data_IF_476239711808
#
_entry.id   IF_476239711808
#
_cell.length_a   1.000
_cell.length_b   1.000
_cell.length_c   1.000
_cell.angle_alpha   90.00
_cell.angle_beta   90.00
_cell.angle_gamma   90.00
#
_symmetry.space_group_name_H-M   'P 1'
#
loop_
_entity.id
_entity.type
_entity.pdbx_description
1 polymer ?
#
# COMPACT_ATOMS: atom_id res chain seq x y z
N UNK A 1 -18.66 13.74 -37.09
CA UNK A 1 -19.17 12.80 -37.51
C UNK A 1 -19.88 11.83 -36.75
N UNK A 2 -19.25 10.75 -35.79
CA UNK A 2 -19.70 10.25 -34.73
C UNK A 2 -21.04 11.19 -34.27
N UNK A 3 -20.62 12.19 -33.47
CA UNK A 3 -21.95 12.79 -33.26
C UNK A 3 -22.87 13.54 -33.71
N UNK A 4 -22.33 13.60 -35.12
CA UNK A 4 -23.58 14.09 -36.53
C UNK A 4 -24.32 12.81 -36.92
N UNK A 5 -24.16 11.50 -36.99
CA UNK A 5 -24.52 10.45 -37.04
C UNK A 5 -25.46 9.76 -35.76
N UNK A 6 -24.98 9.84 -34.02
CA UNK A 6 -25.78 9.50 -33.19
C UNK A 6 -27.13 10.74 -33.53
N UNK A 7 -27.07 12.16 -33.47
CA UNK A 7 -27.84 12.77 -33.38
C UNK A 7 -28.92 12.72 -34.21
N UNK A 8 -28.22 12.30 -35.93
CA UNK A 8 -29.25 12.17 -37.15
C UNK A 8 -30.25 10.69 -36.10
N UNK A 9 -29.42 9.70 -36.20
CA UNK A 9 -30.34 8.01 -35.38
C UNK A 9 -31.47 8.42 -34.72
N UNK A 10 -30.49 9.59 -33.83
CA UNK A 10 -31.56 10.04 -32.42
C UNK A 10 -32.77 10.87 -32.83
N UNK A 11 -32.41 11.60 -34.00
CA UNK A 11 -34.00 12.58 -34.34
C UNK A 11 -34.97 11.69 -34.81
N UNK A 12 -34.15 10.57 -36.45
CA UNK A 12 -35.03 9.97 -36.85
C UNK A 12 -35.42 8.55 -35.81
N UNK A 13 -35.19 8.49 -34.69
CA UNK A 13 -35.85 7.49 -33.97
C UNK A 13 -37.15 8.53 -33.01
N UNK A 14 -36.77 9.52 -33.17
CA UNK A 14 -37.73 10.66 -32.08
C UNK A 14 -39.15 11.08 -33.28
N UNK A 15 -38.71 10.63 -34.35
CA UNK A 15 -39.62 11.50 -35.18
C UNK A 15 -40.77 9.98 -35.78
N UNK A 16 -39.95 9.06 -35.79
CA UNK A 16 -40.80 7.63 -35.74
C UNK A 16 -41.62 7.54 -34.55
N UNK A 17 -41.87 8.08 -33.72
CA UNK A 17 -42.70 7.92 -32.01
C UNK A 17 -43.29 8.41 -32.41
N UNK A 18 -45.03 8.39 -31.58
CA UNK A 18 -45.83 8.78 -31.24
C UNK A 18 -45.23 9.85 -30.22
N UNK A 19 -46.30 11.33 -30.31
CA UNK A 19 -45.88 12.15 -29.36
C UNK A 19 -46.37 12.07 -28.01
N UNK A 20 -47.14 11.47 -27.72
CA UNK A 20 -47.33 10.88 -26.49
C UNK A 20 -46.91 9.95 -26.02
N UNK A 21 -46.00 9.30 -26.91
CA UNK A 21 -45.33 8.36 -26.00
C UNK A 21 -43.52 8.98 -26.06
N UNK A 22 -42.95 9.89 -26.79
CA UNK A 22 -42.11 10.96 -26.52
C UNK A 22 -41.91 11.47 -24.83
N UNK A 23 -43.55 12.00 -24.22
CA UNK A 23 -43.44 12.20 -23.45
C UNK A 23 -43.15 11.38 -22.04
N UNK A 24 -43.59 9.90 -22.06
CA UNK A 24 -43.47 9.33 -21.66
C UNK A 24 -42.18 8.40 -21.45
N UNK A 25 -41.00 8.50 -22.33
CA UNK A 25 -40.21 7.87 -22.45
C UNK A 25 -38.62 9.29 -21.86
N UNK A 26 -39.41 9.96 -22.21
CA UNK A 26 -38.77 11.00 -21.57
C UNK A 26 -38.88 11.49 -19.65
N UNK A 27 -40.32 10.84 -19.57
CA UNK A 27 -40.44 10.96 -18.06
C UNK A 27 -39.49 9.69 -16.86
N UNK A 28 -39.56 8.82 -18.17
CA UNK A 28 -38.99 7.13 -17.57
C UNK A 28 -37.12 7.77 -17.93
N UNK A 29 -36.76 8.27 -18.52
CA UNK A 29 -35.35 8.88 -18.66
C UNK A 29 -35.03 9.68 -17.47
N UNK A 30 -35.61 10.71 -17.05
CA UNK A 30 -35.58 11.50 -16.15
C UNK A 30 -35.71 10.70 -14.70
N UNK A 31 -36.76 9.63 -14.51
CA UNK A 31 -36.85 9.12 -13.50
C UNK A 31 -35.66 7.81 -13.24
N UNK A 32 -35.22 7.34 -14.01
CA UNK A 32 -34.03 6.40 -14.43
C UNK A 32 -33.16 7.32 -13.93
N UNK A 33 -32.65 8.13 -14.55
CA UNK A 33 -30.96 9.22 -14.07
C UNK A 33 -30.96 9.75 -12.59
N UNK A 34 -32.54 10.15 -12.20
CA UNK A 34 -32.53 10.39 -10.68
C UNK A 34 -32.43 9.15 -10.09
N UNK A 35 -32.77 8.05 -10.40
CA UNK A 35 -32.17 6.55 -9.23
C UNK A 35 -31.15 6.41 -9.00
N UNK A 36 -30.21 6.45 -10.28
CA UNK A 36 -28.62 6.37 -10.68
C UNK A 36 -28.45 7.99 -10.09
N UNK A 37 -28.12 8.70 -9.45
CA UNK A 37 -28.21 9.90 -8.78
C UNK A 37 -28.06 9.83 -7.35
N UNK A 38 -29.03 9.05 -7.22
CA UNK A 38 -29.57 8.70 -5.32
C UNK A 38 -28.55 7.47 -5.52
N UNK A 39 -28.70 6.75 -6.20
CA UNK A 39 -27.56 5.65 -6.07
C UNK A 39 -25.88 5.61 -5.63
N UNK A 40 -25.58 6.56 -6.40
CA UNK A 40 -24.21 7.11 -5.57
C UNK A 40 -23.90 7.37 -4.19
N UNK A 41 -25.47 7.72 -3.31
CA UNK A 41 -25.28 7.96 -1.79
C UNK A 41 -25.19 7.27 -1.07
N UNK A 42 -25.40 5.87 -1.69
CA UNK A 42 -25.45 4.50 -1.08
C UNK A 42 -24.22 3.72 -1.50
N UNK A 43 -24.08 3.27 -2.29
CA UNK A 43 -22.53 2.54 -2.81
C UNK A 43 -21.65 3.14 -2.31
N UNK A 44 -20.67 2.00 -1.44
CA UNK A 44 -18.94 2.69 -1.05
C UNK A 44 -18.68 2.34 -1.69
N UNK A 45 -18.32 2.52 -2.73
CA UNK A 45 -16.89 1.84 -4.00
C UNK A 45 -16.90 3.35 -5.12
N UNK A 46 -15.97 4.26 -4.61
CA UNK A 46 -15.84 5.54 -5.56
C UNK A 46 -15.60 5.26 -7.08
N UNK A 47 -15.68 4.15 -7.72
CA UNK A 47 -15.64 3.59 -8.94
C UNK A 47 -16.73 3.79 -9.21
N UNK A 48 -17.43 2.72 -8.67
CA UNK A 48 -18.97 2.52 -8.94
C UNK A 48 -20.08 3.88 -9.22
N UNK A 49 -19.13 4.60 -8.10
CA UNK A 49 -20.56 6.02 -7.64
C UNK A 49 -20.10 6.58 -8.76
N UNK A 50 -19.09 7.26 -9.41
CA UNK A 50 -18.49 8.12 -10.41
C UNK A 50 -19.19 7.37 -11.49
N UNK A 51 -19.46 6.39 -12.25
CA UNK A 51 -20.06 6.08 -13.08
C UNK A 51 -21.18 6.25 -13.07
N UNK A 52 -21.92 5.67 -12.22
CA UNK A 52 -23.56 5.43 -11.84
C UNK A 52 -24.19 7.74 -11.84
N UNK A 53 -23.36 7.78 -11.23
CA UNK A 53 -23.19 9.78 -11.21
C UNK A 53 -23.48 10.18 -12.75
N UNK A 54 -22.43 9.59 -13.50
CA UNK A 54 -22.45 10.28 -15.37
C UNK A 54 -23.25 9.58 -15.95
N UNK A 55 -23.67 8.30 -15.70
CA UNK A 55 -24.71 7.93 -16.39
C UNK A 55 -26.11 8.52 -15.92
N UNK A 56 -26.71 8.65 -14.76
CA UNK A 56 -27.53 9.36 -13.82
C UNK A 56 -27.61 11.19 -14.88
N UNK A 57 -26.57 11.80 -14.69
CA UNK A 57 -26.73 13.78 -15.55
C UNK A 57 -26.66 13.11 -16.80
N UNK A 58 -26.09 11.71 -17.79
CA UNK A 58 -26.51 11.91 -18.82
C UNK A 58 -27.93 11.87 -18.97
N UNK A 59 -28.57 10.63 -18.80
CA UNK A 59 -29.76 10.44 -18.64
C UNK A 59 -30.83 11.86 -18.62
N UNK A 60 -30.49 12.52 -17.86
CA UNK A 60 -31.15 13.78 -16.90
C UNK A 60 -31.31 14.60 -18.58
N UNK A 61 -30.18 14.80 -19.19
CA UNK A 61 -30.04 15.68 -20.02
C UNK A 61 -30.87 15.00 -21.49
N UNK A 62 -30.60 13.82 -21.74
CA UNK A 62 -31.30 13.17 -23.02
C UNK A 62 -32.66 13.32 -22.51
N UNK A 63 -33.52 13.00 -20.88
CA UNK A 63 -35.05 13.52 -21.10
C UNK A 63 -34.77 14.66 -21.40
N UNK A 64 -34.49 16.03 -20.60
CA UNK A 64 -34.34 17.01 -20.76
C UNK A 64 -34.64 17.56 -22.30
N UNK A 65 -33.78 17.12 -23.14
CA UNK A 65 -33.42 17.20 -24.77
C UNK A 65 -34.68 16.71 -25.35
N UNK A 66 -35.64 15.38 -24.38
CA UNK A 66 -36.80 14.69 -25.54
C UNK A 66 -37.72 15.76 -24.79
N UNK A 67 -37.97 16.22 -23.67
CA UNK A 67 -39.15 17.07 -23.30
C UNK A 67 -39.09 18.50 -23.94
N UNK A 68 -38.34 19.26 -24.36
CA UNK A 68 -37.98 20.00 -25.43
C UNK A 68 -38.32 20.29 -26.40
N UNK A 69 -37.83 18.72 -27.29
CA UNK A 69 -37.89 18.43 -28.43
C UNK A 69 -39.68 18.20 -29.00
N UNK A 70 -40.15 17.85 -27.92
CA UNK A 70 -41.79 17.56 -27.99
C UNK A 70 -42.61 18.86 -27.61
N UNK A 71 -42.24 19.98 -27.35
CA UNK A 71 -42.98 21.39 -26.82
C UNK A 71 -42.89 22.32 -27.87
N UNK A 72 -41.55 21.52 -28.62
CA UNK A 72 -41.32 22.55 -30.00
C UNK A 72 -42.55 22.06 -31.15
N UNK A 73 -42.70 20.76 -31.12
CA UNK A 73 -42.52 19.85 -32.42
C UNK A 73 -44.55 19.51 -32.43
N UNK A 74 -45.07 20.16 -30.86
CA UNK A 74 -47.01 20.11 -30.60
C UNK A 74 -47.40 21.31 -31.07
N UNK A 75 -46.97 22.34 -31.79
CA UNK A 75 -47.82 23.24 -32.75
C UNK A 75 -48.91 22.90 -34.42
N UNK A 76 -49.87 22.33 -34.24
CA UNK A 76 -50.08 21.71 -35.55
C UNK A 76 -50.48 23.62 -36.73
N UNK A 77 -49.86 22.98 -37.68
CA UNK A 77 -50.02 23.98 -38.87
C UNK A 77 -51.36 23.69 -39.50
N UNK A 78 -51.93 25.09 -39.10
CA UNK A 78 -53.55 24.57 -39.48
C UNK A 78 -53.72 25.96 -40.84
N UNK A 79 -53.11 24.78 -41.95
CA UNK A 79 -53.50 25.28 -43.39
C UNK A 79 -55.09 25.59 -43.29
N UNK A 80 -54.93 27.02 -43.82
CA UNK A 80 -56.23 27.59 -44.03
C UNK A 80 -56.46 27.89 -45.60
N UNK A 81 -57.36 26.94 -46.40
CA UNK A 81 -57.52 26.87 -47.52
C UNK A 81 -57.83 28.05 -48.10
N UNK A 82 -57.15 28.97 -49.29
CA UNK A 82 -57.30 29.86 -49.99
C UNK A 82 -58.79 29.59 -50.95
N UNK A 83 -59.78 30.51 -50.85
CA UNK A 83 -60.62 30.76 -51.55
C UNK A 83 -60.51 32.43 -51.95
N UNK A 84 -59.92 33.21 -53.34
CA UNK A 84 -60.15 34.05 -53.30
C UNK A 84 -60.85 34.61 -54.27
N UNK A 85 -61.81 35.46 -53.04
CA UNK A 85 -62.44 36.64 -53.79
C UNK A 85 -61.94 38.28 -53.55
N UNK A 86 -62.10 38.51 -54.87
CA UNK A 86 -61.87 40.38 -54.60
C UNK A 86 -62.65 41.03 -53.74
N UNK A 87 -62.05 41.85 -52.26
CA UNK A 87 -62.70 42.66 -52.13
C UNK A 87 -61.58 44.27 -52.02
N UNK A 88 -61.72 45.42 -51.73
CA UNK A 88 -61.16 46.47 -51.36
C UNK A 88 -60.46 46.44 -50.13
N UNK A 89 -59.16 46.98 -50.72
CA UNK A 89 -57.83 47.43 -49.44
C UNK A 89 -58.33 48.41 -48.44
N UNK A 90 -58.20 47.65 -47.12
CA UNK A 90 -58.71 48.69 -45.76
C UNK A 90 -57.21 48.65 -45.15
N UNK A 91 -56.90 49.81 -45.35
CA UNK A 91 -56.09 50.35 -44.50
C UNK A 91 -55.45 49.48 -43.00
N UNK A 92 -56.33 49.21 -42.21
CA UNK A 92 -56.43 48.33 -41.20
C UNK A 92 -55.84 47.26 -40.86
N UNK A 93 -56.05 46.40 -42.47
CA UNK A 93 -55.52 45.11 -42.77
C UNK A 93 -54.11 44.86 -43.02
N UNK A 94 -53.49 46.38 -43.19
CA UNK A 94 -51.97 46.47 -43.56
C UNK A 94 -51.53 46.57 -41.99
N UNK A 95 -51.63 47.29 -41.36
CA UNK A 95 -50.97 47.01 -40.10
C UNK A 95 -51.53 45.65 -39.19
N UNK A 96 -52.78 45.41 -39.09
CA UNK A 96 -52.28 43.81 -38.93
C UNK A 96 -51.92 42.43 -39.51
N UNK A 97 -51.02 42.95 -40.74
CA UNK A 97 -50.82 41.99 -41.34
C UNK A 97 -49.18 42.35 -41.17
N UNK A 98 -48.74 43.41 -41.03
CA UNK A 98 -47.22 43.60 -40.31
C UNK A 98 -47.32 42.83 -39.05
N UNK A 99 -47.63 43.49 -38.17
CA UNK A 99 -48.03 42.56 -36.70
C UNK A 99 -47.50 41.57 -37.09
N UNK A 100 -48.69 40.65 -37.77
CA UNK A 100 -48.10 39.14 -37.81
C UNK A 100 -46.77 38.78 -38.38
N UNK A 101 -46.56 39.76 -39.04
CA UNK A 101 -45.66 39.29 -39.63
C UNK A 101 -44.48 39.45 -38.80
N UNK A 102 -44.22 40.06 -38.05
CA UNK A 102 -43.13 40.66 -36.87
C UNK A 102 -43.42 39.58 -35.90
N UNK A 103 -44.66 38.97 -35.68
CA UNK A 103 -44.76 37.61 -34.72
C UNK A 103 -44.06 36.54 -35.65
N UNK A 104 -44.45 36.18 -36.23
CA UNK A 104 -43.56 35.43 -37.40
C UNK A 104 -42.21 35.41 -37.88
N UNK A 105 -41.92 36.41 -37.88
CA UNK A 105 -40.21 36.41 -38.35
C UNK A 105 -39.73 36.41 -36.32
N UNK A 106 -40.17 36.65 -35.61
CA UNK A 106 -39.54 36.15 -34.34
C UNK A 106 -39.59 35.15 -33.65
N UNK A 107 -40.39 34.32 -34.14
CA UNK A 107 -41.23 32.44 -33.82
C UNK A 107 -39.45 31.68 -35.11
N UNK A 108 -39.20 32.87 -35.97
CA UNK A 108 -38.49 31.58 -37.31
C UNK A 108 -36.74 32.24 -36.32
N UNK A 109 -36.92 32.83 -35.58
CA UNK A 109 -35.27 33.65 -34.67
C UNK A 109 -35.44 32.07 -33.75
N UNK A 110 -35.84 31.77 -33.18
CA UNK A 110 -36.07 30.69 -32.00
C UNK A 110 -35.54 29.82 -32.93
N UNK A 111 -36.48 29.26 -33.47
CA UNK A 111 -36.03 27.93 -34.37
C UNK A 111 -34.78 27.85 -34.72
N UNK A 112 -34.23 28.67 -35.38
CA UNK A 112 -32.65 29.00 -36.08
C UNK A 112 -31.59 29.52 -34.86
N UNK A 113 -32.00 29.31 -33.67
CA UNK A 113 -30.88 29.25 -32.47
C UNK A 113 -30.94 28.11 -31.99
N UNK A 114 -31.88 26.89 -31.91
CA UNK A 114 -32.20 25.79 -31.27
C UNK A 114 -30.71 24.94 -31.94
N UNK A 115 -30.77 24.71 -33.23
CA UNK A 115 -29.36 23.64 -33.39
C UNK A 115 -28.14 23.96 -32.62
N UNK A 116 -27.79 25.40 -32.70
CA UNK A 116 -26.82 25.92 -31.85
C UNK A 116 -26.60 26.47 -29.88
N UNK A 117 -27.99 26.13 -29.46
CA UNK A 117 -28.49 25.78 -28.45
C UNK A 117 -27.70 24.28 -28.30
N UNK A 118 -28.72 23.28 -28.88
CA UNK A 118 -28.04 22.10 -28.43
C UNK A 118 -26.89 21.35 -28.59
N UNK A 119 -26.03 22.29 -29.74
CA UNK A 119 -24.64 22.02 -29.97
C UNK A 119 -23.79 22.32 -29.19
N UNK A 120 -24.41 23.69 -28.56
CA UNK A 120 -23.44 24.23 -27.37
C UNK A 120 -23.74 23.43 -25.90
N UNK A 121 -24.91 23.25 -25.65
CA UNK A 121 -24.98 22.15 -24.38
C UNK A 121 -24.28 20.99 -24.55
N UNK A 122 -24.45 20.53 -25.60
CA UNK A 122 -23.96 19.09 -25.83
C UNK A 122 -22.19 19.09 -25.55
N UNK A 123 -21.89 20.25 -26.52
CA UNK A 123 -20.34 20.33 -26.04
C UNK A 123 -19.88 20.91 -24.98
N UNK A 124 -20.54 21.49 -23.84
CA UNK A 124 -20.34 21.94 -22.66
C UNK A 124 -20.43 20.58 -21.76
N UNK A 125 -21.31 19.91 -21.89
CA UNK A 125 -21.45 18.49 -21.07
C UNK A 125 -20.26 17.39 -21.43
N UNK A 126 -19.95 17.12 -22.89
CA UNK A 126 -18.72 16.36 -23.39
C UNK A 126 -16.81 16.86 -22.52
N UNK A 127 -17.30 18.40 -22.69
CA UNK A 127 -16.22 19.42 -21.74
C UNK A 127 -16.09 18.46 -20.41
N UNK A 128 -17.42 18.62 -19.40
CA UNK A 128 -17.38 18.35 -18.44
C UNK A 128 -17.39 16.97 -17.92
N UNK A 129 -17.80 15.84 -18.74
CA UNK A 129 -17.27 14.39 -18.58
C UNK A 129 -15.96 13.66 -19.34
N UNK A 130 -15.17 14.94 -20.48
CA UNK A 130 -13.79 14.42 -20.65
C UNK A 130 -13.16 15.32 -19.69
N UNK A 131 -13.20 15.96 -18.20
CA UNK A 131 -12.81 17.11 -17.70
C UNK A 131 -12.57 16.30 -16.15
N UNK A 132 -13.74 15.10 -15.87
CA UNK A 132 -14.12 14.62 -14.82
C UNK A 132 -13.39 13.03 -15.23
N UNK A 133 -13.33 12.40 -16.26
CA UNK A 133 -12.40 11.25 -16.56
C UNK A 133 -11.07 12.19 -16.80
N UNK A 134 -10.62 12.62 -17.17
CA UNK A 134 -9.76 13.28 -16.86
C UNK A 134 -8.81 13.64 -15.87
N UNK A 135 -9.20 14.07 -14.52
CA UNK A 135 -9.36 14.39 -13.51
C UNK A 135 -9.37 13.07 -12.37
N UNK A 136 -9.76 12.30 -13.08
CA UNK A 136 -10.11 10.80 -12.40
C UNK A 136 -8.39 9.62 -13.17
N UNK A 137 -8.42 10.38 -13.95
CA UNK A 137 -6.94 9.25 -15.05
C UNK A 137 -6.27 10.15 -14.67
N UNK A 138 -6.21 10.93 -14.06
CA UNK A 138 -4.76 11.78 -13.60
C UNK A 138 -4.43 11.51 -12.06
N UNK A 139 -5.71 11.13 -11.23
CA UNK A 139 -5.97 10.45 -9.65
C UNK A 139 -5.06 9.42 -9.34
N UNK A 140 -5.39 8.59 -10.95
CA UNK A 140 -5.08 6.75 -10.84
C UNK A 140 -3.86 6.75 -11.52
N UNK A 141 -3.54 7.78 -12.33
CA UNK A 141 -2.64 7.66 -13.57
C UNK A 141 -1.31 7.21 -13.38
N UNK A 142 -0.52 7.74 -11.60
CA UNK A 142 0.74 7.24 -11.23
C UNK A 142 0.27 5.40 -10.66
N UNK A 143 -0.99 5.46 -10.33
CA UNK A 143 -1.43 3.67 -9.96
C UNK A 143 -1.79 2.83 -10.54
N UNK A 144 -2.29 3.61 -11.79
CA UNK A 144 -1.80 2.62 -13.65
C UNK A 144 -0.88 2.37 -14.55
N UNK A 145 0.33 3.43 -14.14
CA UNK A 145 1.16 3.63 -14.83
C UNK A 145 2.50 3.38 -14.37
N UNK A 146 2.56 3.39 -13.25
CA UNK A 146 3.84 2.38 -12.81
C UNK A 146 3.51 1.28 -11.70
N UNK A 147 2.19 0.84 -11.57
CA UNK A 147 1.50 -0.38 -11.21
C UNK A 147 1.85 -0.66 -9.62
N UNK A 148 1.10 -0.40 -9.02
CA UNK A 148 1.22 -0.19 -7.90
C UNK A 148 1.32 -1.97 -7.28
N UNK A 149 1.32 -2.97 -6.34
CA UNK A 149 1.81 -4.22 -6.02
C UNK A 149 1.05 -4.77 -6.08
N UNK A 150 0.84 -6.02 -6.68
CA UNK A 150 -0.63 -7.14 -6.84
C UNK A 150 -1.30 -7.21 -5.78
N UNK A 151 -2.64 -6.82 -6.32
CA UNK A 151 -3.69 -7.37 -5.00
C UNK A 151 -3.47 -8.77 -4.35
N UNK A 152 -3.32 -9.89 -4.92
CA UNK A 152 -2.29 -10.61 -3.85
C UNK A 152 -1.17 -10.33 -2.76
N UNK A 153 -0.37 -9.57 -3.22
CA UNK A 153 0.53 -9.29 -2.36
C UNK A 153 0.07 -8.29 -0.84
N UNK A 154 -1.00 -7.41 -1.36
CA UNK A 154 -1.44 -6.20 -0.12
C UNK A 154 -2.32 -7.22 0.66
N UNK A 155 -3.11 -8.62 -0.07
CA UNK A 155 -3.87 -9.57 0.47
C UNK A 155 -3.13 -9.94 1.59
N UNK A 156 -1.67 -10.87 1.29
CA UNK A 156 -0.93 -11.24 2.09
C UNK A 156 -0.21 -10.95 3.07
N UNK A 157 0.02 -9.31 2.98
CA UNK A 157 0.38 -8.23 3.88
C UNK A 157 -0.44 -8.32 4.93
N UNK A 158 -1.76 -7.42 4.58
CA UNK A 158 -3.10 -7.68 5.26
C UNK A 158 -3.33 -8.86 6.06
N UNK A 159 -2.90 -10.14 6.02
CA UNK A 159 -2.78 -11.48 6.53
C UNK A 159 -2.00 -11.55 7.41
N UNK A 160 -0.96 -10.84 7.37
CA UNK A 160 0.12 -10.90 8.27
C UNK A 160 0.19 -9.95 9.56
N UNK A 161 -0.34 -8.69 8.81
CA UNK A 161 -0.78 -8.03 9.50
C UNK A 161 -2.18 -8.11 10.96
N UNK A 162 -3.19 -9.05 10.29
CA UNK A 162 -3.90 -9.41 10.90
C UNK A 162 -3.18 -10.86 12.25
N UNK A 163 -2.48 -11.37 11.62
CA UNK A 163 -1.46 -12.53 12.56
C UNK A 163 -0.70 -11.65 13.75
N UNK A 164 0.10 -10.95 13.20
CA UNK A 164 0.62 -10.21 14.29
C UNK A 164 0.47 -9.09 14.90
N UNK A 165 -0.66 -8.67 14.88
CA UNK A 165 -1.85 -7.56 15.31
C UNK A 165 -1.50 -6.21 15.23
N UNK A 166 -0.94 -6.32 13.85
CA UNK A 166 -0.42 -4.70 13.95
C UNK A 166 -1.67 -3.96 13.05
N UNK A 167 -2.93 -4.29 12.85
CA UNK A 167 -4.31 -4.28 12.14
C UNK A 167 -4.85 -3.50 13.61
N UNK A 168 -5.07 -3.59 14.69
CA UNK A 168 -5.57 -3.34 16.00
C UNK A 168 -4.11 -1.90 16.05
N UNK A 169 -3.17 -1.59 15.86
CA UNK A 169 -2.50 -0.61 15.91
C UNK A 169 -3.01 0.73 15.58
N UNK A 170 -3.26 1.71 16.18
CA UNK A 170 -3.57 2.64 15.42
C UNK A 170 -2.49 4.30 16.15
N UNK A 171 -2.01 4.76 15.08
CA UNK A 171 -1.51 5.90 15.58
C UNK A 171 -0.31 6.39 16.23
N UNK A 172 0.62 5.08 15.92
CA UNK A 172 1.97 4.70 16.06
C UNK A 172 2.96 4.37 14.95
N UNK A 173 3.64 4.92 14.13
CA UNK A 173 4.27 4.78 13.03
C UNK A 173 5.89 4.19 13.48
N UNK A 174 6.72 4.25 14.85
CA UNK A 174 8.12 4.27 14.85
C UNK A 174 8.66 5.40 15.03
N UNK A 175 7.88 6.72 14.88
CA UNK A 175 8.68 7.86 15.42
C UNK A 175 8.94 8.36 16.10
N UNK A 176 10.53 8.74 15.95
CA UNK A 176 11.24 9.04 17.10
C UNK A 176 12.29 7.66 17.71
N UNK A 177 12.16 6.86 16.79
CA UNK A 177 12.83 5.66 17.31
C UNK A 177 14.29 5.33 15.92
N UNK A 178 15.08 5.19 15.73
CA UNK A 178 16.15 5.61 15.27
C UNK A 178 16.60 3.66 14.92
N UNK A 179 16.00 2.92 13.46
CA UNK A 179 16.08 2.01 13.04
C UNK A 179 18.00 1.47 12.45
N UNK A 180 18.41 0.86 12.41
CA UNK A 180 19.35 0.74 11.76
C UNK A 180 19.44 -0.70 11.15
N UNK A 181 19.41 -0.86 9.58
CA UNK A 181 19.21 -2.11 8.50
C UNK A 181 20.94 -2.43 8.90
N UNK A 182 21.34 -3.63 8.61
CA UNK A 182 22.66 -3.97 8.55
C UNK A 182 22.40 -5.04 7.50
N UNK A 183 22.12 -4.77 6.46
CA UNK A 183 22.00 -5.56 4.73
C UNK A 183 22.87 -5.20 3.69
N UNK A 184 22.58 -5.43 2.47
CA UNK A 184 23.08 -5.46 1.11
C UNK A 184 23.14 -3.70 1.06
N UNK A 185 22.17 -2.74 1.54
CA UNK A 185 21.86 -1.83 1.23
C UNK A 185 20.79 -1.37 0.95
N UNK A 186 20.35 0.07 0.26
CA UNK A 186 19.01 0.17 0.18
C UNK A 186 19.09 0.98 -1.75
N UNK A 187 17.72 0.51 -2.18
CA UNK A 187 17.12 1.27 -3.65
C UNK A 187 16.55 2.48 -3.46
N UNK A 188 17.30 3.87 -3.33
CA UNK A 188 16.29 4.85 -2.72
C UNK A 188 14.93 5.45 -4.07
N UNK A 189 15.47 5.06 -5.35
CA UNK A 189 15.17 5.31 -6.42
C UNK A 189 12.88 4.36 -6.26
N UNK A 190 13.13 2.81 -5.65
CA UNK A 190 12.00 2.26 -5.77
C UNK A 190 10.58 3.54 -5.43
N UNK A 191 9.64 3.21 -5.69
CA UNK A 191 8.54 4.12 -5.83
C UNK A 191 7.65 3.99 -4.49
N UNK A 192 8.01 2.78 -3.25
CA UNK A 192 7.50 2.97 -2.21
C UNK A 192 8.39 3.28 -0.82
N UNK A 193 9.41 4.00 -1.19
CA UNK A 193 10.70 4.55 -0.36
C UNK A 193 10.61 5.86 -0.75
N UNK A 194 10.42 6.94 -1.84
CA UNK A 194 10.26 7.71 -2.24
C UNK A 194 9.82 9.02 -1.45
N UNK A 195 9.57 8.55 -0.02
CA UNK A 195 8.90 9.73 0.80
C UNK A 195 9.75 9.67 2.09
N UNK A 196 11.47 8.35 2.13
CA UNK A 196 12.08 8.09 2.63
C UNK A 196 13.47 9.25 2.88
N UNK A 197 13.85 9.54 4.17
CA UNK A 197 15.16 10.70 4.06
C UNK A 197 16.05 9.79 4.87
N UNK A 198 16.82 8.87 4.53
CA UNK A 198 17.76 8.65 5.81
C UNK A 198 18.66 9.43 6.45
N UNK A 199 18.41 8.37 7.87
CA UNK A 199 18.99 9.61 8.95
C UNK A 199 20.84 9.08 8.73
N UNK A 200 20.99 7.88 7.93
CA UNK A 200 22.23 7.96 8.14
C UNK A 200 22.46 6.79 6.77
N UNK A 201 23.85 6.81 6.28
CA UNK A 201 24.21 5.39 5.09
C UNK A 201 25.83 5.33 5.41
N UNK A 202 26.16 4.02 5.70
CA UNK A 202 27.37 3.83 5.71
C UNK A 202 27.87 2.50 4.36
N UNK A 203 28.44 2.25 3.51
CA UNK A 203 29.16 1.49 2.65
C UNK A 203 30.66 0.86 3.35
N UNK A 204 30.74 -0.44 4.07
CA UNK A 204 31.73 -1.28 4.03
C UNK A 204 32.24 -2.09 3.25
N UNK A 205 31.53 -2.09 2.02
CA UNK A 205 31.94 -2.47 1.15
C UNK A 205 32.81 -2.06 0.18
N UNK A 206 32.08 -0.86 -0.71
CA UNK A 206 33.39 -0.28 -1.57
C UNK A 206 32.77 1.15 -1.02
N UNK A 207 33.07 1.89 0.20
CA UNK A 207 32.76 3.07 0.56
C UNK A 207 32.44 4.23 -0.05
N UNK A 208 31.26 3.90 -0.96
CA UNK A 208 30.49 4.83 -1.97
C UNK A 208 29.44 5.48 -0.82
N UNK A 209 29.20 7.22 -0.83
CA UNK A 209 28.73 8.28 -0.35
C UNK A 209 27.04 8.06 -0.16
N UNK A 210 26.92 7.57 -1.59
CA UNK A 210 24.84 7.57 -2.20
C UNK A 210 24.46 6.18 -1.63
N UNK A 211 23.90 6.26 -1.21
CA UNK A 211 22.73 4.62 -0.87
C UNK A 211 23.03 3.92 -2.69
N UNK A 212 23.28 2.72 -2.43
CA UNK A 212 22.53 1.76 -3.44
C UNK A 212 22.31 0.30 -3.02
N UNK A 213 21.75 -0.27 -4.05
CA UNK A 213 21.36 -1.79 -3.41
C UNK A 213 22.01 -2.87 -4.74
N UNK A 214 22.32 -2.99 -4.66
CA UNK A 214 23.40 -4.12 -5.64
C UNK A 214 23.17 -5.89 -5.59
N UNK A 215 22.24 -6.05 -4.90
CA UNK A 215 21.82 -7.82 -4.36
C UNK A 215 20.42 -7.71 -4.15
N UNK A 216 19.85 -6.64 -3.39
CA UNK A 216 18.83 -6.50 -3.12
C UNK A 216 17.79 -6.88 -2.39
N UNK A 217 18.54 -7.63 -1.35
CA UNK A 217 17.89 -8.19 -0.14
C UNK A 217 17.66 -7.08 1.00
N UNK A 218 18.50 -5.88 1.27
CA UNK A 218 18.55 -5.10 1.96
C UNK A 218 17.20 -4.16 2.33
N UNK A 219 17.12 -3.49 0.77
CA UNK A 219 15.91 -3.13 0.07
C UNK A 219 14.59 -3.75 0.80
N UNK A 220 14.88 -4.91 0.18
CA UNK A 220 13.27 -5.72 0.77
C UNK A 220 13.20 -5.82 2.44
N UNK A 221 14.38 -6.03 3.18
CA UNK A 221 14.01 -5.90 4.50
C UNK A 221 13.96 -4.44 5.06
N UNK A 222 14.64 -3.75 4.70
CA UNK A 222 13.83 -1.72 4.63
C UNK A 222 12.81 -1.83 4.39
N UNK A 223 11.95 -1.90 3.38
CA UNK A 223 11.08 -1.99 2.96
C UNK A 223 9.79 -2.80 3.95
N UNK A 224 10.45 -3.65 4.40
CA UNK A 224 9.39 -4.29 5.45
C UNK A 224 9.08 -3.61 6.59
N UNK A 225 9.84 -2.50 6.40
CA UNK A 225 10.14 -1.97 8.46
C UNK A 225 9.39 -0.24 7.65
N UNK A 226 9.71 0.22 6.25
CA UNK A 226 9.37 1.43 6.10
C UNK A 226 8.83 1.72 5.03
N UNK A 227 8.05 0.66 4.04
CA UNK A 227 7.42 1.37 2.93
C UNK A 227 6.28 1.92 2.98
N UNK A 228 5.82 2.85 2.07
CA UNK A 228 4.51 3.36 1.73
C UNK A 228 4.26 3.91 0.64
N UNK A 229 2.82 3.79 0.16
CA UNK A 229 2.10 3.77 -0.89
C UNK A 229 1.96 3.05 -2.21
N UNK A 230 2.66 1.84 -1.76
CA UNK A 230 2.36 0.17 -2.20
C UNK A 230 2.07 -0.94 -1.75
N UNK A 231 3.12 -1.25 -0.65
CA UNK A 231 3.35 -2.11 0.44
C UNK A 231 3.36 -1.49 1.55
N UNK A 232 2.93 -1.68 2.83
CA UNK A 232 2.90 -1.13 3.83
C UNK A 232 4.09 -1.73 4.91
N UNK A 233 4.88 -0.56 5.58
CA UNK A 233 5.86 -0.91 6.29
C UNK A 233 5.81 -0.68 7.66
N UNK A 234 5.61 -1.33 8.54
CA UNK A 234 5.50 -1.95 9.98
C UNK A 234 5.54 -0.36 10.70
N UNK A 235 6.41 0.30 10.19
CA UNK A 235 7.06 1.44 11.35
C UNK A 235 7.83 2.74 10.54
N UNK A 236 7.18 2.90 9.40
CA UNK A 236 6.87 3.83 8.34
C UNK A 236 7.96 5.00 9.09
N UNK A 237 7.47 5.86 10.29
CA UNK A 237 7.85 7.24 10.65
C UNK A 237 9.26 7.21 11.49
N UNK A 238 9.91 5.84 11.23
CA UNK A 238 11.18 5.65 12.17
C UNK A 238 12.39 6.55 11.54
N UNK A 239 13.51 7.20 12.20
CA UNK A 239 14.56 7.38 11.46
C UNK A 239 15.74 6.54 10.66
N UNK A 240 15.43 5.85 10.01
CA UNK A 240 16.44 4.89 9.39
C UNK A 240 18.07 5.20 8.91
N UNK A 241 18.49 3.73 9.86
CA UNK A 241 19.75 4.04 9.36
C UNK A 241 20.36 2.74 8.43
N UNK A 242 21.09 2.88 7.63
CA UNK A 242 21.43 2.02 6.64
C UNK A 242 22.87 1.82 6.65
N UNK A 243 23.55 0.41 6.42
CA UNK A 243 25.04 -0.23 6.67
C UNK A 243 24.71 -0.97 5.56
N UNK A 244 25.40 -0.82 4.68
CA UNK A 244 25.76 -1.90 3.90
C UNK A 244 27.10 -2.47 4.29
N UNK A 245 26.61 -3.84 4.40
CA UNK A 245 27.80 -4.55 4.86
C UNK A 245 28.16 -6.08 3.85
N UNK A 246 26.88 -6.17 2.75
CA UNK A 246 26.66 -6.98 1.99
C UNK A 246 26.97 -6.86 0.76
N UNK A 247 27.80 -7.85 -0.03
CA UNK A 247 27.98 -7.03 -1.87
C UNK A 247 27.14 -7.98 -2.07
N UNK A 248 27.20 -7.95 -3.63
CA UNK A 248 26.02 -8.58 -4.48
C UNK A 248 26.28 -9.73 -5.14
N UNK A 249 27.15 -10.51 -4.09
CA UNK A 249 26.76 -11.90 -4.42
C UNK A 249 26.10 -12.39 -3.32
N UNK A 250 25.51 -11.22 -2.63
CA UNK A 250 25.25 -12.14 -0.82
C UNK A 250 26.11 -12.56 0.27
N UNK A 251 27.14 -11.83 0.07
CA UNK A 251 28.64 -12.33 1.43
C UNK A 251 28.68 -10.82 1.61
N UNK A 252 29.21 -11.20 3.08
CA UNK A 252 29.78 -10.61 4.12
C UNK A 252 30.76 -10.91 4.89
N UNK A 253 32.01 -10.04 5.47
CA UNK A 253 32.79 -10.80 5.89
C UNK A 253 32.02 -10.35 7.72
N UNK A 254 32.86 -11.10 8.47
CA UNK A 254 32.25 -10.89 10.01
C UNK A 254 33.27 -9.47 10.37
N UNK A 255 34.27 -9.51 10.07
CA UNK A 255 35.10 -7.93 10.19
C UNK A 255 34.38 -6.79 9.56
N UNK A 256 33.64 -6.54 8.76
CA UNK A 256 32.83 -5.84 8.17
C UNK A 256 31.29 -5.67 8.49
N UNK A 257 30.89 -6.73 9.17
CA UNK A 257 29.62 -6.70 10.01
C UNK A 257 29.19 -6.30 11.14
N UNK A 258 30.91 -6.54 11.64
CA UNK A 258 30.81 -6.14 13.07
C UNK A 258 31.34 -4.53 12.94
N UNK A 259 32.11 -4.24 11.73
CA UNK A 259 32.50 -2.65 11.59
C UNK A 259 30.62 -1.60 11.62
N UNK A 260 29.87 -2.15 10.66
CA UNK A 260 28.90 -1.60 10.55
C UNK A 260 27.45 -2.20 11.34
N UNK A 261 27.75 -2.77 12.51
CA UNK A 261 27.31 -2.92 13.85
C UNK A 261 27.46 -1.72 14.32
N UNK A 262 28.74 -1.52 14.75
CA UNK A 262 29.67 -0.36 15.62
C UNK A 262 28.93 0.97 14.96
N UNK A 263 29.08 1.14 13.83
CA UNK A 263 28.72 2.37 13.52
C UNK A 263 27.21 2.91 13.56
N UNK A 264 26.27 1.73 13.69
CA UNK A 264 24.77 1.70 13.86
C UNK A 264 24.72 2.33 15.75
N UNK A 265 25.66 1.74 16.18
CA UNK A 265 25.73 2.00 17.65
C UNK A 265 26.61 3.58 17.73
N UNK A 266 27.46 4.05 17.00
CA UNK A 266 27.83 4.68 17.01
C UNK A 266 27.13 6.44 16.59
N UNK A 267 26.26 5.99 15.94
CA UNK A 267 25.24 6.69 15.28
C UNK A 267 23.31 6.62 15.69
N UNK A 268 23.38 6.04 17.18
CA UNK A 268 22.65 6.54 18.31
C UNK A 268 21.16 5.18 17.86
N UNK A 269 21.69 4.40 17.03
CA UNK A 269 20.35 2.99 16.47
C UNK A 269 19.86 3.44 18.09
N UNK A 270 18.54 2.90 18.37
CA UNK A 270 17.72 2.27 19.15
C UNK A 270 17.67 0.55 19.13
N UNK A 271 17.09 0.34 17.77
CA UNK A 271 17.39 -0.95 17.43
C UNK A 271 18.68 -1.36 15.84
N UNK A 272 19.02 -2.53 15.92
CA UNK A 272 19.48 -3.10 14.94
C UNK A 272 19.24 -4.39 14.66
N UNK A 273 18.27 -4.39 13.07
CA UNK A 273 17.96 -5.49 12.59
C UNK A 273 19.10 -6.51 11.88
N UNK A 274 19.74 -6.99 12.04
CA UNK A 274 20.23 -8.28 11.75
C UNK A 274 19.38 -9.62 10.98
N UNK A 275 19.31 -8.90 9.79
CA UNK A 275 18.67 -10.14 8.53
C UNK A 275 20.14 -11.06 7.89
N UNK A 276 20.79 -11.50 8.65
CA UNK A 276 21.91 -12.25 8.56
C UNK A 276 21.89 -13.54 8.67
N UNK A 277 21.93 -14.63 7.77
CA UNK A 277 21.59 -16.22 7.77
C UNK A 277 20.40 -17.02 7.56
N UNK A 278 20.98 -17.11 6.47
CA UNK A 278 20.10 -17.93 5.42
C UNK A 278 20.88 -18.90 4.19
N UNK A 279 20.07 -20.11 3.68
CA UNK A 279 20.98 -20.68 2.86
C UNK A 279 21.30 -19.65 1.58
N UNK A 280 22.73 -20.03 1.10
CA UNK A 280 23.19 -19.37 0.49
C UNK A 280 24.70 -19.06 0.30
N UNK A 281 25.27 -18.69 1.53
CA UNK A 281 26.66 -18.46 1.57
C UNK A 281 26.92 -17.77 2.85
N UNK A 282 26.45 -17.70 4.15
CA UNK A 282 26.61 -17.34 5.14
C UNK A 282 27.13 -18.71 5.86
N UNK A 283 28.38 -18.83 5.40
CA UNK A 283 29.04 -19.82 6.69
C UNK A 283 29.90 -19.26 7.48
N UNK A 284 29.35 -18.53 8.36
CA UNK A 284 30.19 -18.32 9.70
C UNK A 284 30.81 -19.46 9.81
N UNK A 285 32.00 -20.09 9.37
CA UNK A 285 32.61 -21.04 9.89
C UNK A 285 32.82 -21.42 11.25
N UNK A 286 32.88 -21.72 11.93
CA UNK A 286 33.49 -22.54 13.32
C UNK A 286 34.46 -22.17 13.62
N UNK A 287 34.49 -21.56 15.39
CA UNK A 287 35.88 -21.38 15.95
C UNK A 287 36.59 -20.30 15.62
N UNK A 288 36.24 -19.07 16.26
CA UNK A 288 36.58 -17.88 16.36
C UNK A 288 36.03 -16.87 17.01
N UNK A 289 36.63 -16.50 18.36
CA UNK A 289 35.68 -15.22 19.21
C UNK A 289 35.63 -14.56 17.84
N UNK A 290 34.19 -14.71 17.65
CA UNK A 290 33.52 -14.31 16.35
C UNK A 290 33.49 -12.72 16.41
N UNK A 291 33.85 -11.76 15.82
CA UNK A 291 33.96 -10.37 15.77
C UNK A 291 32.55 -10.06 15.68
N UNK A 292 31.53 -9.92 15.35
CA UNK A 292 30.43 -9.95 14.87
C UNK A 292 29.84 -10.29 16.48
N UNK A 293 30.04 -11.10 17.31
CA UNK A 293 29.22 -11.35 18.25
C UNK A 293 29.62 -11.05 19.37
N UNK A 294 30.86 -10.02 19.09
CA UNK A 294 31.46 -9.12 19.94
C UNK A 294 30.60 -7.81 20.04
N UNK A 295 30.90 -7.23 18.46
CA UNK A 295 30.00 -6.16 18.53
C UNK A 295 28.78 -6.20 18.58
N UNK A 296 27.77 -6.97 18.38
CA UNK A 296 26.32 -7.28 19.04
C UNK A 296 26.33 -7.08 20.54
N UNK A 297 27.43 -8.05 21.07
CA UNK A 297 27.40 -7.57 22.69
C UNK A 297 27.69 -6.70 23.17
N UNK A 298 28.78 -5.83 22.58
CA UNK A 298 28.82 -4.18 22.66
C UNK A 298 27.95 -3.41 22.12
N UNK A 299 27.23 -3.67 21.97
CA UNK A 299 25.71 -3.00 21.31
C UNK A 299 24.61 -3.02 22.49
N UNK A 300 24.58 -4.32 22.58
CA UNK A 300 23.63 -4.69 23.69
C UNK A 300 23.99 -4.09 24.94
N UNK A 301 25.36 -4.41 25.26
CA UNK A 301 25.60 -3.59 26.41
C UNK A 301 25.39 -2.17 26.47
N UNK A 302 25.34 -1.46 25.37
CA UNK A 302 24.89 0.08 25.22
C UNK A 302 23.52 0.09 25.85
N UNK A 303 22.30 -0.63 25.33
CA UNK A 303 21.31 -1.00 25.77
C UNK A 303 20.58 -1.09 24.29
N UNK A 304 21.00 -1.09 22.90
CA UNK A 304 20.47 -0.92 22.06
C UNK A 304 19.81 -2.70 21.70
N UNK A 305 18.85 -2.81 21.53
CA UNK A 305 18.17 -3.48 20.97
C UNK A 305 18.35 -4.60 19.31
N UNK A 306 19.23 -5.53 19.89
CA UNK A 306 19.60 -6.50 18.77
C UNK A 306 18.47 -7.58 17.89
N UNK A 307 18.28 -7.59 17.05
CA UNK A 307 17.05 -8.59 16.29
C UNK A 307 17.65 -9.24 15.19
N UNK A 308 17.53 -10.21 15.37
CA UNK A 308 18.48 -11.36 14.53
C UNK A 308 17.66 -12.28 13.92
N UNK A 309 17.86 -13.13 12.63
CA UNK A 309 17.38 -13.91 12.13
C UNK A 309 18.19 -15.64 12.47
N UNK A 310 16.49 -16.30 12.75
CA UNK A 310 17.02 -17.70 13.24
C UNK A 310 17.99 -18.88 12.29
N UNK A 311 17.73 -18.17 10.70
CA UNK A 311 18.35 -19.63 9.92
C UNK A 311 17.35 -19.54 9.25
N UNK A 312 17.85 -20.19 7.76
CA UNK A 312 16.62 -20.83 6.96
C UNK A 312 17.38 -22.41 6.98
N UNK A 313 17.99 -23.31 7.47
CA UNK A 313 18.11 -24.41 7.38
C UNK A 313 17.10 -25.77 7.93
N UNK A 314 16.21 -25.21 7.97
CA UNK A 314 15.09 -25.65 8.70
C UNK A 314 15.41 -26.96 9.97
N UNK A 315 14.84 -28.12 9.67
CA UNK A 315 15.34 -29.21 10.71
C UNK A 315 16.34 -29.91 10.53
N UNK A 316 17.20 -29.75 9.04
CA UNK A 316 18.68 -30.46 8.64
C UNK A 316 19.53 -29.61 8.98
N UNK A 317 19.79 -28.55 9.92
CA UNK A 317 20.78 -27.66 10.58
C UNK A 317 21.45 -28.36 11.33
N UNK A 318 22.28 -27.66 11.65
CA UNK A 318 23.69 -28.13 12.87
C UNK A 318 23.17 -28.31 14.45
N UNK A 319 21.61 -28.08 14.25
CA UNK A 319 20.73 -28.03 15.67
C UNK A 319 20.67 -27.18 16.27
N UNK A 320 21.31 -25.65 16.03
CA UNK A 320 20.67 -24.37 16.76
C UNK A 320 20.88 -23.42 16.06
N UNK A 321 20.16 -22.34 16.04
CA UNK A 321 20.07 -20.57 15.65
C UNK A 321 21.35 -20.25 14.61
N UNK A 322 21.11 -19.95 13.74
CA UNK A 322 22.28 -18.84 13.36
C UNK A 322 23.33 -18.16 14.01
N UNK A 323 24.20 -17.99 14.49
CA UNK A 323 24.83 -16.36 14.69
C UNK A 323 24.59 -15.09 13.50
N UNK A 324 24.32 -13.91 14.36
CA UNK A 324 24.15 -13.78 15.71
C UNK A 324 22.97 -13.91 16.36
N UNK A 325 21.96 -14.67 15.86
CA UNK A 325 20.62 -15.30 16.67
C UNK A 325 20.75 -16.12 17.71
N UNK A 326 22.16 -16.66 17.97
CA UNK A 326 22.18 -17.48 18.91
C UNK A 326 22.71 -16.86 20.23
N UNK A 327 23.49 -15.18 19.96
CA UNK A 327 24.09 -14.75 20.93
C UNK A 327 23.33 -14.50 22.22
N UNK A 328 23.49 -14.15 23.38
CA UNK A 328 22.69 -14.53 24.71
C UNK A 328 22.29 -12.39 24.24
N UNK A 329 21.03 -12.43 24.99
CA UNK A 329 20.06 -11.02 24.97
C UNK A 329 20.01 -10.51 23.70
N UNK A 330 20.12 -11.01 22.32
CA UNK A 330 19.38 -10.71 21.36
C UNK A 330 18.47 -11.33 21.00
N UNK A 331 17.47 -11.00 20.29
CA UNK A 331 16.04 -11.34 19.91
C UNK A 331 16.38 -12.27 18.83
N UNK A 332 15.99 -13.37 18.93
CA UNK A 332 16.52 -14.21 17.77
C UNK A 332 14.89 -14.49 16.92
N UNK A 333 14.62 -14.40 16.02
CA UNK A 333 13.20 -14.35 15.20
C UNK A 333 13.24 -15.35 14.07
N UNK A 334 12.19 -16.65 14.54
CA UNK A 334 12.10 -18.04 13.64
C UNK A 334 10.98 -17.33 12.84
N UNK A 335 10.91 -18.36 11.70
CA UNK A 335 9.57 -17.57 10.31
C UNK A 335 8.46 -18.73 10.62
N UNK A 336 7.19 -17.53 10.62
CA UNK A 336 6.21 -18.12 10.40
C UNK A 336 5.33 -18.31 9.22
N UNK A 337 4.13 -18.78 8.73
CA UNK A 337 3.25 -18.68 7.55
C UNK A 337 2.35 -17.95 7.78
N UNK A 338 1.30 -17.68 7.22
CA UNK A 338 0.53 -16.71 6.88
C UNK A 338 -0.55 -17.54 8.09
N UNK A 339 -0.80 -18.37 8.18
CA UNK A 339 -1.54 -19.58 8.80
C UNK A 339 -1.13 -19.67 10.47
N UNK A 340 -0.11 -18.73 10.52
CA UNK A 340 0.17 -19.13 12.10
C UNK A 340 1.12 -20.04 12.51
N UNK A 341 1.62 -21.51 11.33
CA UNK A 341 2.24 -22.31 11.58
C UNK A 341 3.94 -22.53 11.39
N UNK A 342 5.00 -22.66 11.99
CA UNK A 342 6.56 -22.33 11.34
C UNK A 342 6.53 -22.87 9.89
N UNK A 343 7.03 -22.09 9.57
CA UNK A 343 8.00 -21.88 8.43
C UNK A 343 8.45 -23.31 7.95
N UNK A 344 8.55 -23.97 7.12
CA UNK A 344 9.51 -25.65 6.96
C UNK A 344 10.75 -24.80 6.95
N UNK A 345 11.35 -23.89 6.42
CA UNK A 345 12.73 -23.54 6.55
C UNK A 345 12.92 -22.93 7.60
N UNK A 346 12.62 -22.38 8.74
CA UNK A 346 12.79 -21.85 9.60
C UNK A 346 13.99 -22.83 10.52
N UNK A 347 14.82 -22.05 10.80
CA UNK A 347 15.69 -23.34 12.14
C UNK A 347 15.25 -23.12 13.41
N UNK A 348 16.02 -24.12 13.65
CA UNK A 348 15.46 -24.86 15.35
C UNK A 348 16.25 -23.91 16.44
N UNK A 349 16.09 -24.12 17.49
CA UNK A 349 17.03 -24.44 18.70
C UNK A 349 17.39 -24.96 18.96
N UNK A 350 18.85 -25.24 20.17
CA UNK A 350 19.25 -26.14 20.64
C UNK A 350 19.56 -25.40 22.40
N UNK A 351 18.83 -25.16 22.55
CA UNK A 351 18.70 -24.59 24.30
C UNK A 351 19.11 -25.27 26.10
N UNK A 352 19.25 -26.96 25.24
CA UNK A 352 19.13 -27.68 26.62
C UNK A 352 20.99 -27.55 26.83
N UNK A 353 21.80 -26.95 25.74
CA UNK A 353 23.08 -27.21 25.53
C UNK A 353 24.25 -28.02 24.44
N UNK A 354 25.21 -27.58 24.45
CA UNK A 354 25.93 -28.33 23.61
C UNK A 354 27.28 -29.30 23.88
N UNK A 355 27.33 -30.24 24.26
CA UNK A 355 28.98 -31.30 25.22
C UNK A 355 30.32 -29.57 24.32
N UNK A 356 30.10 -29.74 23.43
CA UNK A 356 31.53 -29.08 22.32
C UNK A 356 31.14 -27.54 21.22
N UNK A 357 31.62 -26.77 21.50
CA UNK A 357 32.28 -26.27 22.89
C UNK A 357 31.03 -25.99 23.69
N UNK A 358 31.65 -26.08 25.23
CA UNK A 358 30.55 -26.48 26.47
C UNK A 358 29.48 -25.30 26.36
N UNK A 359 28.70 -25.29 25.73
CA UNK A 359 27.90 -24.40 25.79
C UNK A 359 26.67 -24.83 26.73
N UNK A 360 26.10 -23.80 27.97
CA UNK A 360 25.33 -24.23 29.18
C UNK A 360 24.07 -24.27 28.50
N UNK A 361 23.20 -24.55 29.13
CA UNK A 361 21.90 -24.46 28.74
C UNK A 361 21.35 -23.37 28.41
N UNK A 362 20.23 -22.43 28.28
CA UNK A 362 19.09 -21.35 27.99
C UNK A 362 18.29 -21.63 28.90
N UNK A 363 18.00 -20.08 29.39
CA UNK A 363 17.25 -20.10 30.24
C UNK A 363 16.10 -19.14 30.02
N UNK A 364 14.60 -18.92 30.53
CA UNK A 364 13.66 -18.07 29.81
C UNK A 364 14.58 -16.59 30.52
N UNK A 365 14.69 -15.23 30.03
CA UNK A 365 13.64 -15.58 28.21
C UNK A 365 14.86 -15.40 27.05
N UNK A 366 15.57 -16.28 27.59
CA UNK A 366 16.42 -16.33 26.38
C UNK A 366 16.55 -17.59 25.59
N UNK A 367 15.69 -18.43 25.90
CA UNK A 367 15.57 -19.54 24.87
C UNK A 367 15.98 -19.45 22.86
N UNK A 368 16.16 -19.97 22.57
CA UNK A 368 16.16 -19.70 21.11
C UNK A 368 15.33 -20.44 20.23
N UNK A 369 14.82 -19.86 19.06
CA UNK A 369 14.26 -18.78 18.97
C UNK A 369 13.36 -18.50 19.76
N UNK A 370 13.44 -16.92 19.92
CA UNK A 370 12.73 -16.50 20.92
C UNK A 370 10.89 -16.85 20.56
N UNK A 371 10.97 -15.71 19.45
CA UNK A 371 9.68 -16.20 19.09
C UNK A 371 9.20 -15.86 17.30
N UNK A 372 8.40 -16.45 16.99
CA UNK A 372 8.15 -16.40 15.06
C UNK A 372 7.56 -14.94 14.68
N UNK A 373 7.83 -14.65 13.70
CA UNK A 373 8.07 -13.11 12.63
C UNK A 373 7.25 -13.96 11.65
N UNK A 374 6.40 -13.11 10.44
CA UNK A 374 6.38 -13.67 9.50
C UNK A 374 7.25 -13.91 7.85
N UNK A 375 7.43 -15.34 7.73
CA UNK A 375 8.75 -15.70 7.28
C UNK A 375 8.32 -16.37 6.18
N UNK A 376 7.23 -16.89 5.76
CA UNK A 376 7.01 -16.94 4.54
C UNK A 376 6.03 -16.88 3.50
N UNK A 377 6.51 -16.42 2.30
CA UNK A 377 5.85 -15.48 1.34
C UNK A 377 5.41 -14.42 1.65
N UNK A 378 6.22 -13.85 2.59
CA UNK A 378 6.40 -12.40 2.80
C UNK A 378 6.58 -10.95 1.60
N UNK A 379 5.66 -10.36 1.09
CA UNK A 379 5.23 -9.13 0.37
C UNK A 379 6.47 -8.79 0.83
N UNK A 380 7.61 -8.22 -0.21
CA UNK A 380 8.50 -7.40 0.00
C UNK A 380 8.72 -6.54 -1.39
N UNK A 381 9.83 -5.79 -1.21
CA UNK A 381 10.59 -4.60 -2.47
C UNK A 381 11.60 -5.19 -3.37
N UNK A 382 11.38 -5.08 -4.50
CA UNK A 382 12.39 -5.69 -4.88
C UNK A 382 13.86 -4.36 -5.61
N UNK A 383 14.81 -4.38 -5.30
CA UNK A 383 15.82 -3.27 -6.29
C UNK A 383 15.85 -3.20 -7.14
N UNK A 384 15.91 -2.11 -8.00
CA UNK A 384 16.46 -1.70 -9.66
C UNK A 384 14.71 -2.50 -10.14
N UNK A 385 13.63 -3.27 -9.71
CA UNK A 385 13.10 -3.86 -10.44
C UNK A 385 13.24 -5.07 -10.70
N UNK A 386 12.54 -5.92 -11.06
CA UNK A 386 12.64 -7.36 -11.43
C UNK A 386 12.93 -7.03 -13.10
N UNK A 387 13.43 -8.03 -13.79
CA UNK A 387 13.59 -8.51 -15.16
C UNK A 387 12.38 -8.67 -15.94
N UNK A 388 11.14 -8.22 -15.72
CA UNK A 388 9.77 -8.08 -15.69
C UNK A 388 9.43 -7.03 -15.53
N UNK A 389 10.16 -5.98 -15.23
CA UNK A 389 9.94 -4.59 -14.42
C UNK A 389 9.39 -4.40 -13.15
N UNK A 390 8.68 -5.49 -12.28
CA UNK A 390 8.01 -5.41 -11.19
C UNK A 390 8.98 -4.89 -10.24
N UNK A 391 8.49 -4.01 -9.49
CA UNK A 391 8.47 -3.53 -8.05
C UNK A 391 8.67 -4.30 -6.85
N UNK A 392 7.65 -5.36 -6.89
CA UNK A 392 7.31 -5.99 -5.84
C UNK A 392 7.03 -7.68 -6.10
N UNK A 393 7.29 -8.25 -4.96
CA UNK A 393 7.42 -9.75 -5.11
C UNK A 393 7.18 -9.87 -3.76
N UNK A 394 7.66 -11.50 -3.38
CA UNK A 394 7.17 -12.24 -2.21
C UNK A 394 8.82 -13.21 -1.68
N UNK A 395 9.12 -13.00 -0.86
CA UNK A 395 10.49 -14.22 -0.68
C UNK A 395 9.99 -14.61 0.90
N UNK A 396 10.51 -15.84 1.15
CA UNK A 396 10.66 -16.22 1.64
C UNK A 396 11.58 -16.85 2.99
N UNK A 397 11.74 -16.55 4.49
CA UNK A 397 13.41 -16.36 5.06
C UNK A 397 12.90 -15.62 6.43
N UNK A 398 13.79 -16.07 7.44
CA UNK A 398 13.56 -15.42 9.00
C UNK A 398 13.99 -14.28 9.10
N UNK A 399 14.63 -13.73 7.80
CA UNK A 399 15.31 -12.56 7.12
C UNK A 399 14.01 -11.35 7.64
N UNK A 400 12.67 -11.68 6.69
CA UNK A 400 11.51 -11.08 6.37
C UNK A 400 11.18 -10.75 8.25
N UNK A 401 10.84 -12.33 8.80
CA UNK A 401 10.41 -12.22 10.38
C UNK A 401 10.88 -11.18 11.12
N UNK A 402 12.83 -11.34 10.77
CA UNK A 402 13.31 -10.25 12.13
C UNK A 402 13.32 -8.52 11.55
N UNK A 403 12.79 -8.41 9.53
CA UNK A 403 12.93 -7.39 9.78
C UNK A 403 11.23 -6.90 10.62
N UNK A 404 10.21 -7.60 9.72
CA UNK A 404 8.84 -7.62 10.85
C UNK A 404 8.94 -7.03 11.80
N UNK A 405 9.65 -8.02 12.95
CA UNK A 405 9.55 -7.43 14.61
C UNK A 405 10.55 -6.56 15.04
N UNK A 406 11.26 -6.25 14.19
CA UNK A 406 11.94 -4.65 14.32
C UNK A 406 11.25 -3.64 14.04
N UNK A 407 10.29 -3.53 12.94
CA UNK A 407 9.53 -2.83 12.64
C UNK A 407 8.30 -2.16 14.11
N UNK A 408 7.96 -3.55 14.28
CA UNK A 408 7.16 -4.01 15.60
C UNK A 408 7.81 -3.61 16.78
N UNK A 409 9.28 -3.57 16.95
CA UNK A 409 9.77 -3.10 18.60
C UNK A 409 10.17 -1.75 18.23
N UNK A 410 9.78 -1.34 17.33
CA UNK A 410 10.22 0.44 17.10
C UNK A 410 8.16 0.88 17.29
N UNK A 411 7.51 0.32 17.25
CA UNK A 411 6.23 1.11 17.69
C UNK A 411 6.55 0.68 19.15
N UNK A 412 6.58 -0.71 19.15
CA UNK A 412 6.84 -0.44 21.07
C UNK A 412 7.59 0.49 21.70
N UNK A 413 9.20 1.01 21.06
CA UNK A 413 9.92 1.88 21.72
C UNK A 413 8.98 3.17 21.69
N UNK A 414 8.53 3.30 20.24
CA UNK A 414 7.45 5.01 20.31
C UNK A 414 6.32 4.87 21.29
N UNK A 415 5.53 3.79 21.73
CA UNK A 415 4.84 3.85 22.68
C UNK A 415 5.36 4.22 23.92
N UNK A 416 6.66 3.60 24.38
CA UNK A 416 7.16 3.51 25.95
C UNK A 416 8.61 4.19 25.34
N UNK A 417 8.85 5.36 25.16
CA UNK A 417 9.85 5.99 25.03
C UNK A 417 11.28 6.15 26.49
N UNK A 418 10.45 6.03 27.64
CA UNK A 418 11.78 5.16 28.39
C UNK A 418 12.07 4.17 28.43
N UNK A 419 11.71 3.96 27.77
CA UNK A 419 12.40 1.89 27.04
C UNK A 419 13.60 2.01 25.92
N UNK A 420 13.11 3.16 25.36
CA UNK A 420 14.90 3.48 24.08
C UNK A 420 16.22 3.16 24.82
N UNK A 421 17.23 3.57 24.03
CA UNK A 421 18.57 2.83 24.72
C UNK A 421 19.04 4.42 25.69
N UNK A 422 18.74 5.87 25.27
CA UNK A 422 19.07 7.57 25.97
C UNK A 422 17.65 7.54 27.07
N UNK A 423 16.66 6.38 26.93
CA UNK A 423 15.23 6.15 27.93
C UNK A 423 15.66 6.31 29.52
N UNK A 424 14.69 7.08 29.87
CA UNK A 424 15.09 6.73 31.62
C UNK A 424 14.74 5.26 32.27
N UNK A 425 14.73 4.25 31.55
CA UNK A 425 14.66 2.85 31.71
C UNK A 425 15.08 2.16 30.56
N UNK A 426 15.95 2.65 29.61
CA UNK A 426 16.53 2.25 28.90
C UNK A 426 18.00 1.38 29.40
N UNK A 427 18.85 1.09 28.22
CA UNK A 427 19.86 -0.10 28.75
C UNK A 427 19.55 -1.53 28.47
N UNK A 428 20.74 -2.24 29.20
CA UNK A 428 20.42 -3.65 29.07
C UNK A 428 19.08 -4.02 29.97
N UNK A 429 18.76 -3.94 30.63
CA UNK A 429 17.57 -3.67 31.56
C UNK A 429 16.35 -3.28 31.14
N UNK A 430 16.00 -2.65 30.05
CA UNK A 430 15.05 -2.46 29.09
C UNK A 430 15.16 -3.78 28.08
N UNK A 431 16.32 -4.12 27.30
CA UNK A 431 16.25 -5.80 26.44
C UNK A 431 15.53 -6.66 27.49
N UNK A 432 16.33 -6.96 28.68
CA UNK A 432 15.65 -7.88 29.46
C UNK A 432 13.85 -7.79 29.59
N UNK A 433 13.99 -6.64 29.81
CA UNK A 433 11.90 -6.70 30.29
C UNK A 433 11.33 -6.78 29.26
N UNK A 434 11.54 -6.42 27.85
CA UNK A 434 11.27 -6.59 26.49
C UNK A 434 10.57 -8.43 26.35
N UNK A 435 12.50 -8.85 26.31
CA UNK A 435 12.38 -10.00 26.35
C UNK A 435 11.36 -10.75 26.95
N UNK A 436 11.27 -11.12 28.36
CA UNK A 436 10.23 -11.48 29.30
C UNK A 436 9.07 -11.17 28.74
N UNK A 437 8.41 -9.59 28.36
CA UNK A 437 7.46 -9.57 27.59
C UNK A 437 7.19 -10.14 26.28
N UNK A 438 7.95 -10.16 25.58
CA UNK A 438 7.62 -11.19 24.71
C UNK A 438 7.61 -12.75 24.83
N UNK A 439 8.43 -13.42 25.75
CA UNK A 439 7.56 -14.54 26.06
C UNK A 439 6.44 -14.94 27.22
N UNK A 440 5.89 -13.98 27.40
CA UNK A 440 4.51 -13.38 28.03
C UNK A 440 3.71 -13.61 27.24
N UNK A 441 3.90 -12.54 26.51
CA UNK A 441 2.34 -12.03 25.53
C UNK A 441 3.16 -12.11 23.81
N UNK A 442 3.69 -13.18 23.57
CA UNK A 442 3.40 -14.26 22.18
C UNK A 442 2.74 -15.21 21.96
N UNK A 443 1.70 -15.32 20.90
CA UNK A 443 0.70 -16.11 20.60
C UNK A 443 1.45 -17.58 20.82
N UNK A 444 1.41 -18.50 21.81
CA UNK A 444 2.05 -19.77 21.85
C UNK A 444 0.66 -20.50 20.97
N UNK A 445 1.01 -21.53 19.97
CA UNK A 445 0.61 -22.58 19.83
C UNK A 445 -0.42 -23.37 20.56
N UNK A 446 -1.68 -23.92 19.82
CA UNK A 446 -2.58 -24.64 20.68
C UNK A 446 -2.03 -26.32 21.27
N UNK A 447 -1.80 -25.76 22.59
CA UNK A 447 -1.45 -26.75 23.37
C UNK A 447 0.01 -26.21 23.95
N UNK A 448 0.73 -26.12 24.06
CA UNK A 448 2.03 -24.88 23.65
C UNK A 448 1.74 -24.68 25.37
N UNK A 449 2.71 -24.79 26.22
CA UNK A 449 2.75 -24.11 27.41
C UNK A 449 3.71 -23.65 28.33
N UNK A 450 4.83 -23.87 27.39
CA UNK A 450 6.46 -23.14 27.54
C UNK A 450 7.43 -23.01 26.11
N UNK A 451 8.21 -22.82 26.48
CA UNK A 451 8.91 -22.86 25.08
C UNK A 451 9.31 -23.49 24.15
N UNK A 452 9.30 -23.53 22.83
CA UNK A 452 9.31 -24.58 21.39
C UNK A 452 10.28 -24.20 21.34
N UNK A 453 11.46 -25.39 20.28
CA UNK A 453 12.88 -25.09 19.81
C UNK A 453 12.43 -24.45 18.48
N UNK A 454 11.15 -24.85 17.89
CA UNK A 454 10.71 -24.24 16.68
C UNK A 454 9.94 -23.02 16.83
N UNK A 455 9.20 -23.05 18.26
CA UNK A 455 7.66 -22.27 17.99
C UNK A 455 8.08 -21.00 18.43
N UNK A 456 9.01 -20.65 18.92
CA UNK A 456 9.45 -20.40 20.63
C UNK A 456 8.55 -19.90 21.63
N UNK A 457 8.51 -18.98 22.22
CA UNK A 457 7.47 -18.48 23.18
C UNK A 457 6.02 -18.40 22.46
N UNK A 458 5.98 -18.28 20.54
CA UNK A 458 4.96 -17.65 19.88
C UNK A 458 4.84 -17.13 19.17
N UNK A 459 4.12 -16.64 18.18
CA UNK A 459 3.88 -15.65 17.30
C UNK A 459 3.95 -14.03 17.79
N UNK A 460 5.09 -13.41 17.43
CA UNK A 460 4.79 -11.61 18.01
C UNK A 460 3.21 -11.25 17.61
N UNK A 461 3.18 -10.95 18.85
CA UNK A 461 1.69 -9.77 18.47
C UNK A 461 2.00 -8.65 19.25
N UNK A 462 1.74 -7.61 18.76
CA UNK A 462 2.24 -6.18 18.49
C UNK A 462 1.13 -5.86 19.78
N UNK A 463 -0.31 -6.06 19.31
CA UNK A 463 -1.65 -5.80 19.98
C UNK A 463 -1.58 -5.86 21.44
N UNK A 464 -0.74 -7.22 21.83
CA UNK A 464 -0.54 -7.77 23.30
C UNK A 464 0.93 -6.78 23.85
N UNK A 465 1.70 -6.32 23.35
CA UNK A 465 2.81 -5.68 23.82
C UNK A 465 2.72 -4.77 23.97
N UNK A 466 1.02 -4.06 23.64
CA UNK A 466 0.95 -2.73 23.78
C UNK A 466 0.17 -2.27 25.00
N UNK A 467 -0.44 -3.35 25.89
CA UNK A 467 -1.65 -3.96 26.98
C UNK A 467 -0.33 -3.44 27.75
#
# INVERSE_FOLDING_TARGET
MLLDNLLFIYDDFLENIQPKMRKKLAVILLTIGALFIISYSIIDDDFLDIIALLIGILLVLVGFVTLFYNSVSSEPIRNKDSNVGEEQVDESRLEQSIEQSSEFTNQNNYISALPWLIGSVSTLAFILIASVIFLWFRSVADEILIGGPPPTLTGWEQSYQELTGFDEVSGLDGSGVVVCVVDSGIEMSHPDLQHLTLAGWFDVINGQNEPYDDEGHGTAMAGIIVAKNGLSGNAQGVDLLVAKAIDSNGQGTDTGIAEAVGWCADNQADIISLSLGGEGGFSIGGITTDQLESAVQDALDQGIFVVAAAGNDGTDDDGDVSSPGSVEDVICVGGATRLGNVWSGSSQGDNDGRLWPPMLPRSDPDMKPEILGPGAEVPILFAGGSGDGSWWGWASGTSAATAWVSGGLAIILEAHPELQREGSSGGPNAIEFIKTKLSENSQMDDGQSEHDERFGYGIFRIDLMLE
#
